data_IF_294883283539
#
_entry.id   IF_294883283539
#
_cell.length_a   1.000
_cell.length_b   1.000
_cell.length_c   1.000
_cell.angle_alpha   90.00
_cell.angle_beta   90.00
_cell.angle_gamma   90.00
#
_symmetry.space_group_name_H-M   'P 1'
#
loop_
_entity.id
_entity.type
_entity.pdbx_description
1 polymer ?
#
# COMPACT_ATOMS: atom_id res chain seq x y z
N UNK A 1 5.82 -13.79 1.27
CA UNK A 1 4.78 -13.83 1.35
C UNK A 1 4.33 -12.77 2.53
N UNK A 2 4.10 -11.46 3.02
CA UNK A 2 3.16 -11.01 4.30
C UNK A 2 2.20 -11.54 4.30
N UNK A 3 1.51 -12.00 5.15
CA UNK A 3 0.51 -12.43 5.93
C UNK A 3 -0.02 -11.85 6.87
N UNK A 4 -1.32 -11.59 7.28
CA UNK A 4 -2.27 -10.65 8.28
C UNK A 4 -1.51 -10.27 8.94
N UNK A 5 -0.59 -11.16 10.36
CA UNK A 5 0.16 -10.75 10.97
C UNK A 5 1.39 -9.96 10.67
N UNK A 6 2.18 -10.32 9.77
CA UNK A 6 2.87 -9.23 9.17
C UNK A 6 2.40 -8.19 8.39
N UNK A 7 1.34 -8.02 8.47
CA UNK A 7 0.14 -7.12 7.59
C UNK A 7 0.55 -5.66 8.77
N UNK A 8 -0.24 -6.24 9.83
CA UNK A 8 -0.23 -5.71 11.35
C UNK A 8 1.25 -4.94 11.88
N UNK A 9 2.01 -5.76 11.79
CA UNK A 9 3.24 -5.58 12.16
C UNK A 9 3.86 -4.10 11.16
N UNK A 10 3.51 -4.57 9.75
CA UNK A 10 4.23 -3.45 8.86
C UNK A 10 3.43 -1.82 9.36
N UNK A 11 1.55 -2.19 9.45
CA UNK A 11 1.22 -0.91 9.84
C UNK A 11 1.51 -0.52 11.24
N UNK A 12 2.04 -1.01 12.33
CA UNK A 12 2.61 -0.66 13.03
C UNK A 12 3.91 -0.03 13.02
N UNK A 13 4.89 -0.69 12.30
CA UNK A 13 6.81 0.30 12.10
C UNK A 13 5.68 1.63 11.01
N UNK A 14 4.61 1.43 10.37
CA UNK A 14 4.67 2.86 9.57
C UNK A 14 3.99 3.49 10.38
N UNK A 15 3.41 3.25 11.55
CA UNK A 15 2.46 4.31 12.74
C UNK A 15 1.15 4.73 12.11
N UNK A 16 0.60 3.56 11.56
CA UNK A 16 -0.89 3.55 10.90
C UNK A 16 -1.77 2.57 11.60
N UNK A 17 -2.49 2.64 11.54
CA UNK A 17 -3.72 1.56 11.68
C UNK A 17 -4.39 0.75 10.90
N UNK A 18 -4.36 -0.23 11.18
CA UNK A 18 -4.51 -1.41 9.81
C UNK A 18 -5.81 -1.05 8.83
N UNK A 19 -6.46 -0.55 9.87
CA UNK A 19 -7.94 0.22 9.59
C UNK A 19 -7.64 1.47 8.22
N UNK A 20 -6.87 1.89 8.22
CA UNK A 20 -6.63 3.23 7.51
C UNK A 20 -6.42 3.47 6.11
N UNK A 21 -7.16 4.22 5.49
CA UNK A 21 -7.02 4.05 4.21
C UNK A 21 -5.67 4.25 3.10
N UNK A 22 -4.22 4.52 4.08
CA UNK A 22 -3.02 4.80 3.78
C UNK A 22 -2.70 3.65 3.35
N UNK A 23 -3.57 1.99 3.94
CA UNK A 23 -2.76 0.64 3.43
C UNK A 23 -3.31 0.11 2.60
N UNK A 24 -4.76 0.73 2.18
CA UNK A 24 -5.64 0.16 0.88
C UNK A 24 -4.63 1.87 -0.55
N UNK A 25 -4.29 2.72 -0.05
CA UNK A 25 -3.52 3.24 -0.93
C UNK A 25 -2.20 2.35 -1.27
N UNK A 26 -1.62 1.85 -0.17
CA UNK A 26 -0.11 0.87 -0.46
C UNK A 26 -0.59 0.18 -1.60
N UNK A 27 -1.98 -1.05 -0.89
CA UNK A 27 -2.13 -2.04 -1.84
C UNK A 27 -2.62 -1.53 -2.64
N UNK A 28 -2.89 -0.80 -3.39
CA UNK A 28 -3.13 -0.44 -4.92
C UNK A 28 -2.12 -0.14 -5.51
N UNK A 29 -1.22 0.42 -5.10
CA UNK A 29 0.32 0.88 -5.44
C UNK A 29 1.23 0.00 -6.02
N UNK A 30 0.85 -1.43 -4.80
CA UNK A 30 1.18 -2.67 -4.79
C UNK A 30 0.92 -3.43 -6.21
N UNK A 31 -0.14 -3.44 -6.07
CA UNK A 31 -1.24 -3.64 -7.25
C UNK A 31 -1.13 -5.49 -6.49
N UNK A 32 -1.78 -4.99 -5.25
CA UNK A 32 -2.11 -6.72 -4.46
C UNK A 32 -3.27 -6.99 -4.86
N UNK A 33 -3.49 -8.44 -4.96
CA UNK A 33 -4.75 -8.87 -5.41
C UNK A 33 -5.26 -9.53 -4.11
N UNK A 34 -5.41 -9.60 -2.81
CA UNK A 34 -5.97 -10.17 -2.02
C UNK A 34 -5.84 -9.72 -1.22
N UNK A 35 -6.79 -8.93 0.02
CA UNK A 35 -6.92 -8.70 1.22
C UNK A 35 -6.03 -9.11 2.13
N UNK A 36 -5.02 -8.11 2.65
CA UNK A 36 -4.20 -8.90 4.17
C UNK A 36 -3.41 -9.61 3.76
N UNK A 37 -2.73 -10.04 2.65
CA UNK A 37 -1.72 -10.51 2.31
C UNK A 37 -0.90 -9.51 0.97
N UNK A 38 0.41 -9.75 1.01
CA UNK A 38 1.15 -9.36 0.06
C UNK A 38 2.18 -10.22 -0.26
N UNK A 39 2.02 -10.75 -1.57
CA UNK A 39 3.05 -11.25 -2.35
C UNK A 39 4.57 -10.99 -2.16
N UNK A 40 5.64 -11.82 -2.33
CA UNK A 40 7.04 -11.20 -3.02
C UNK A 40 7.11 -10.47 -3.63
N UNK A 41 6.76 -10.56 -4.79
CA UNK A 41 6.72 -10.00 -6.28
C UNK A 41 6.14 -8.77 -5.85
N UNK A 42 4.26 -8.40 -5.26
CA UNK A 42 3.52 -7.62 -5.27
C UNK A 42 4.83 -6.60 -4.43
N UNK A 43 5.31 -6.68 -3.52
CA UNK A 43 5.59 -5.80 -2.40
C UNK A 43 6.96 -5.74 -3.22
N UNK A 44 8.14 -6.30 -4.03
CA UNK A 44 9.22 -5.66 -4.28
C UNK A 44 8.78 -4.77 -5.15
N UNK A 45 8.06 -5.30 -6.60
CA UNK A 45 7.88 -4.27 -7.28
C UNK A 45 7.38 -3.21 -7.11
N UNK A 46 6.29 -2.85 -6.30
CA UNK A 46 5.91 -1.65 -5.23
C UNK A 46 7.10 -0.73 -4.99
N UNK A 47 7.61 -1.31 -4.17
CA UNK A 47 8.92 -0.46 -3.35
C UNK A 47 9.94 -0.56 -4.21
N UNK A 48 9.75 -1.01 -5.30
CA UNK A 48 10.79 -0.08 -6.77
C UNK A 48 10.18 0.82 -6.93
N UNK A 49 8.70 0.75 -7.77
CA UNK A 49 8.19 1.46 -8.42
C UNK A 49 8.03 3.14 -7.34
N UNK A 50 7.87 2.84 -5.83
CA UNK A 50 7.91 4.04 -4.76
C UNK A 50 9.50 4.23 -4.77
N UNK A 51 10.13 4.03 -5.27
CA UNK A 51 11.88 4.26 -5.18
C UNK A 51 12.26 4.11 -3.60
N UNK A 52 11.80 3.14 -2.73
CA UNK A 52 12.12 3.35 -1.05
C UNK A 52 12.39 1.72 -0.94
N UNK A 53 13.73 1.73 -0.34
CA UNK A 53 14.18 0.32 -0.02
C UNK A 53 14.40 0.14 1.70
N UNK A 54 13.35 0.89 2.32
CA UNK A 54 13.59 0.88 3.94
C UNK A 54 11.99 0.97 4.42
N UNK A 55 11.75 0.99 5.44
CA UNK A 55 10.60 0.95 6.09
C UNK A 55 10.35 2.40 6.36
N UNK A 56 11.54 3.18 6.88
CA UNK A 56 11.22 4.75 7.21
C UNK A 56 11.13 5.37 5.74
N UNK A 57 12.05 5.45 4.44
CA UNK A 57 11.19 5.50 3.59
C UNK A 57 10.02 5.87 3.17
N UNK A 58 9.87 4.32 3.17
CA UNK A 58 8.42 3.60 2.98
C UNK A 58 6.99 4.74 3.84
N UNK A 59 7.45 5.11 4.84
CA UNK A 59 6.14 5.79 6.03
C UNK A 59 6.55 7.34 5.53
N UNK A 60 7.75 7.83 5.09
CA UNK A 60 7.76 9.22 4.84
C UNK A 60 7.44 9.07 3.23
N UNK A 61 7.28 8.19 2.35
CA UNK A 61 6.88 8.34 1.05
C UNK A 61 5.08 8.33 1.32
N UNK A 62 4.81 8.12 2.11
CA UNK A 62 2.83 7.49 2.45
C UNK A 62 2.18 8.83 2.23
N UNK A 63 2.59 10.56 2.41
CA UNK A 63 1.94 11.33 2.46
C UNK A 63 1.92 11.89 0.42
N UNK A 64 3.05 11.41 -0.27
CA UNK A 64 2.82 11.69 -1.57
C UNK A 64 2.37 10.49 -2.34
N UNK A 65 2.19 9.03 -1.59
CA UNK A 65 1.05 8.31 -2.37
C UNK A 65 0.09 8.86 -1.70
N UNK A 66 -0.35 9.35 -0.67
CA UNK A 66 -1.83 9.81 -0.59
C UNK A 66 -2.14 11.10 -1.70
N UNK A 67 -1.18 12.07 -2.03
CA UNK A 67 -1.21 13.31 -2.81
C UNK A 67 -1.54 12.57 -4.51
N UNK A 68 -0.60 11.55 -4.60
CA UNK A 68 -1.05 11.10 -5.92
C UNK A 68 -2.41 10.16 -5.99
N UNK A 69 -2.84 9.50 -5.26
CA UNK A 69 -3.73 8.67 -4.97
C UNK A 69 -4.88 9.53 -5.36
N UNK A 70 -4.98 11.08 -4.81
CA UNK A 70 -5.90 11.77 -4.93
C UNK A 70 -6.23 12.67 -5.99
N UNK A 71 -5.28 12.66 -7.34
CA UNK A 71 -5.63 13.11 -8.68
C UNK A 71 -6.34 12.72 -8.80
N UNK A 72 -7.21 13.00 -10.16
CA UNK A 72 -8.66 12.82 -10.48
C UNK A 72 -8.54 11.38 -11.22
N UNK A 73 -7.08 11.04 -12.00
CA UNK A 73 -7.12 10.25 -12.81
C UNK A 73 -6.99 8.84 -12.12
N UNK A 74 -6.27 9.09 -10.91
CA UNK A 74 -5.57 7.72 -10.08
C UNK A 74 -6.89 7.53 -8.83
N UNK A 75 -7.37 8.83 -8.92
CA UNK A 75 -8.40 8.46 -7.85
C UNK A 75 -9.80 7.08 -8.29
N UNK A 76 -10.16 7.33 -9.70
CA UNK A 76 -11.13 6.60 -10.63
C UNK A 76 -10.59 5.35 -10.25
N UNK A 77 -9.34 4.70 -10.63
CA UNK A 77 -8.47 3.72 -10.80
C UNK A 77 -8.38 2.76 -9.37
N UNK A 78 -7.73 3.60 -8.35
CA UNK A 78 -7.61 3.23 -6.98
C UNK A 78 -9.24 3.20 -6.75
N UNK A 79 -10.55 3.84 -6.50
CA UNK A 79 -12.10 3.44 -6.11
C UNK A 79 -12.32 2.02 -6.96
N UNK A 80 -12.23 2.29 -7.82
CA UNK A 80 -12.34 0.62 -8.55
C UNK A 80 -11.72 -0.52 -8.19
N UNK A 81 -10.39 -0.21 -8.24
CA UNK A 81 -9.52 -1.58 -7.42
C UNK A 81 -10.28 -1.76 -5.80
N UNK A 82 -10.73 -0.65 -5.18
CA UNK A 82 -10.59 -0.55 -3.69
C UNK A 82 -12.05 -1.62 -3.55
N UNK A 83 -12.88 -1.64 -4.60
CA UNK A 83 -14.25 -2.33 -4.78
C UNK A 83 -13.46 -3.63 -5.19
N UNK A 84 -12.76 -3.95 -5.58
CA UNK A 84 -12.34 -5.53 -5.83
C UNK A 84 -11.46 -5.96 -5.21
N UNK A 85 -10.83 -4.90 -4.55
CA UNK A 85 -9.61 -5.83 -3.26
C UNK A 85 -10.61 -6.47 -1.71
N UNK A 86 -10.25 -7.79 -1.85
CA UNK A 86 -11.63 -8.34 -1.08
C UNK A 86 -10.26 -9.43 0.11
#
# INVERSE_FOLDING_TARGET
MIDPEGIEALCSDLGVDHTNVKILMLAWKLKAEKQGYFTQDEWRKGLKDLQVETINKLKKSLPKLEAEVMMPENFEDFYSYAFRYC
#
